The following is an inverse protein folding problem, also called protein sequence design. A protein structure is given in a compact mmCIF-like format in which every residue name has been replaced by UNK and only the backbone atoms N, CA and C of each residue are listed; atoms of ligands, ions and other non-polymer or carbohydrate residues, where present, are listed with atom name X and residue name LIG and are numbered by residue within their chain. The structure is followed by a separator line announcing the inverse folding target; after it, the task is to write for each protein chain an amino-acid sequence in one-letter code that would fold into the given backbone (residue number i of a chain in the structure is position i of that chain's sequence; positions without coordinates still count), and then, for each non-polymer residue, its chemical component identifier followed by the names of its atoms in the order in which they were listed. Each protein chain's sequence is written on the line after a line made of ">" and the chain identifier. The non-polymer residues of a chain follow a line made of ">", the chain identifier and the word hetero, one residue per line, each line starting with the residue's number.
data_IF_486196345270
#
_entry.id   IF_486196345270
#
_cell.length_a   1.000
_cell.length_b   1.000
_cell.length_c   1.000
_cell.angle_alpha   90.00
_cell.angle_beta   90.00
_cell.angle_gamma   90.00
#
_symmetry.space_group_name_H-M   'P 1'
#
loop_
_entity.id
_entity.type
_entity.pdbx_description
1 polymer ?
#
# COMPACT_ATOMS: atom_id res chain seq x y z
N UNK A 1 -11.06 -6.40 -8.63
CA UNK A 1 -9.55 -6.09 -9.05
C UNK A 1 -9.17 -5.04 -8.70
N UNK A 2 -8.20 -5.02 -7.57
CA UNK A 2 -7.76 -3.77 -7.15
C UNK A 2 -7.59 -2.53 -8.03
N UNK A 3 -7.68 -1.66 -8.25
CA UNK A 3 -7.28 -0.78 -9.28
C UNK A 3 -5.62 -0.53 -9.81
N UNK A 4 -5.49 -0.44 -8.47
CA UNK A 4 -3.62 -0.11 -7.76
C UNK A 4 -3.01 -1.00 -8.71
N UNK A 5 -3.56 -2.49 -8.20
CA UNK A 5 -2.73 -3.29 -8.89
C UNK A 5 -2.63 -3.81 -10.21
N UNK A 6 -3.22 -3.00 -10.85
CA UNK A 6 -3.36 -2.89 -12.42
C UNK A 6 -2.35 -2.07 -12.95
N UNK A 7 -2.29 -0.58 -12.34
CA UNK A 7 -1.37 0.40 -12.16
C UNK A 7 0.33 -0.14 -12.38
N UNK A 8 0.67 -0.53 -11.01
CA UNK A 8 1.35 -1.73 -10.67
C UNK A 8 2.14 -2.70 -11.71
N UNK A 9 1.01 -3.13 -12.24
CA UNK A 9 1.39 -4.25 -13.72
C UNK A 9 1.73 -3.51 -14.58
N UNK A 10 0.93 -2.49 -14.87
CA UNK A 10 1.45 -1.56 -16.06
C UNK A 10 2.73 -1.16 -15.97
N UNK A 11 2.91 -0.09 -14.90
CA UNK A 11 4.32 0.22 -14.43
C UNK A 11 5.47 -0.42 -14.95
N UNK A 12 5.41 -1.88 -14.06
CA UNK A 12 6.57 -3.00 -14.36
C UNK A 12 6.36 -3.92 -15.47
N UNK A 13 5.26 -3.19 -16.26
CA UNK A 13 5.88 -4.02 -17.62
C UNK A 13 5.47 -5.03 -18.08
N UNK A 14 4.77 -5.77 -17.82
CA UNK A 14 3.62 -6.87 -17.38
C UNK A 14 2.77 -6.97 -19.01
N UNK A 15 2.32 -6.03 -19.49
CA UNK A 15 1.25 -6.03 -20.71
C UNK A 15 2.08 -5.43 -21.54
N UNK A 16 3.43 -5.19 -21.69
CA UNK A 16 4.21 -4.64 -23.25
C UNK A 16 4.87 -5.53 -24.36
N UNK A 17 4.13 -6.32 -24.70
CA UNK A 17 4.07 -6.87 -26.39
C UNK A 17 4.19 -6.00 -27.67
N UNK A 18 5.54 -5.33 -27.58
CA UNK A 18 6.51 -4.43 -28.64
C UNK A 18 5.97 -5.32 -29.69
N UNK A 19 5.54 -5.05 -30.64
CA UNK A 19 6.21 -5.87 -32.04
C UNK A 19 7.32 -5.15 -32.57
N UNK A 20 8.06 -6.15 -32.05
CA UNK A 20 9.79 -5.74 -32.90
C UNK A 20 9.99 -6.24 -34.46
N UNK A 21 10.34 -5.16 -35.36
CA UNK A 21 10.35 -5.25 -36.54
C UNK A 21 11.90 -6.39 -36.62
N UNK A 22 11.89 -7.23 -37.33
CA UNK A 22 12.52 -8.65 -37.60
C UNK A 22 14.18 -8.26 -37.91
N UNK A 23 14.49 -6.58 -38.22
CA UNK A 23 16.07 -6.38 -38.55
C UNK A 23 16.70 -6.41 -37.92
N UNK A 24 16.97 -5.73 -36.58
CA UNK A 24 18.07 -5.86 -35.51
C UNK A 24 17.54 -6.62 -34.15
N UNK A 25 17.86 -8.21 -34.25
CA UNK A 25 17.54 -9.13 -33.23
C UNK A 25 18.81 -8.93 -32.52
N UNK A 26 19.26 -8.03 -31.58
CA UNK A 26 19.80 -8.45 -30.30
C UNK A 26 19.30 -9.31 -29.41
N UNK A 27 20.07 -10.30 -28.91
CA UNK A 27 19.12 -11.13 -27.90
C UNK A 27 18.72 -10.38 -27.16
N UNK A 28 17.58 -10.28 -26.99
CA UNK A 28 16.39 -10.22 -26.24
C UNK A 28 17.05 -11.24 -24.89
N UNK A 29 17.52 -10.37 -24.15
CA UNK A 29 17.73 -11.28 -22.18
C UNK A 29 16.22 -11.13 -21.72
N UNK A 30 15.27 -11.94 -22.05
CA UNK A 30 14.22 -12.61 -21.88
C UNK A 30 14.09 -12.42 -20.22
N UNK A 31 14.16 -12.04 -19.35
CA UNK A 31 14.42 -12.13 -17.78
C UNK A 31 13.42 -13.40 -17.11
N UNK A 32 13.97 -14.40 -16.97
CA UNK A 32 13.77 -15.69 -16.19
C UNK A 32 12.51 -15.42 -15.94
N UNK A 33 10.94 -15.49 -16.54
CA UNK A 33 9.70 -15.14 -15.93
C UNK A 33 9.98 -16.40 -14.68
N UNK A 34 10.35 -17.55 -14.59
CA UNK A 34 10.38 -18.61 -13.15
C UNK A 34 10.88 -17.58 -11.98
N UNK A 35 11.79 -16.81 -12.12
CA UNK A 35 12.53 -16.30 -11.02
C UNK A 35 11.73 -15.16 -10.28
N UNK A 36 11.03 -14.01 -11.28
CA UNK A 36 10.69 -13.12 -10.72
C UNK A 36 9.21 -13.76 -10.45
N UNK A 37 8.31 -14.81 -10.52
CA UNK A 37 7.17 -15.45 -9.80
C UNK A 37 7.77 -16.17 -8.19
N UNK A 38 8.98 -16.40 -8.21
CA UNK A 38 9.63 -17.20 -7.03
C UNK A 38 9.56 -15.86 -6.17
N UNK A 39 10.36 -15.18 -6.52
CA UNK A 39 10.47 -13.74 -5.76
C UNK A 39 9.08 -13.13 -4.95
N UNK A 40 8.29 -12.88 -6.30
CA UNK A 40 6.92 -12.29 -6.10
C UNK A 40 6.12 -12.87 -4.91
N UNK A 41 6.51 -14.38 -5.20
CA UNK A 41 5.81 -15.34 -3.99
C UNK A 41 6.18 -15.10 -2.25
N UNK A 42 7.64 -15.04 -2.80
CA UNK A 42 8.43 -14.43 -1.33
C UNK A 42 7.83 -13.69 -0.23
N UNK A 43 8.21 -12.36 -1.22
CA UNK A 43 7.74 -11.23 -0.50
C UNK A 43 6.16 -11.41 0.24
N UNK A 44 5.03 -11.52 -0.96
CA UNK A 44 3.73 -12.20 -0.33
C UNK A 44 3.79 -12.75 0.78
N UNK A 45 4.45 -13.94 1.18
CA UNK A 45 4.59 -14.66 2.23
C UNK A 45 4.77 -14.14 3.43
N UNK A 46 6.10 -13.17 2.87
CA UNK A 46 6.66 -12.28 4.53
C UNK A 46 5.84 -11.51 4.78
N UNK A 47 4.76 -10.72 3.99
CA UNK A 47 3.92 -9.94 3.83
C UNK A 47 2.92 -10.09 5.07
N UNK A 48 1.87 -11.42 4.70
CA UNK A 48 1.18 -12.26 5.02
C UNK A 48 1.89 -12.73 6.97
N UNK A 49 3.04 -12.92 6.75
CA UNK A 49 3.61 -13.28 7.82
C UNK A 49 3.59 -12.32 8.95
N UNK A 50 4.13 -10.77 8.46
CA UNK A 50 3.82 -9.48 9.41
C UNK A 50 2.66 -9.52 9.64
N UNK A 51 1.72 -9.00 9.03
CA UNK A 51 -0.03 -9.21 8.97
C UNK A 51 -0.65 -10.11 10.17
N UNK A 52 -0.04 -11.46 10.29
CA UNK A 52 -0.64 -11.83 11.15
C UNK A 52 0.25 -12.07 12.21
N UNK A 53 1.15 -11.65 12.66
CA UNK A 53 2.11 -11.13 13.61
C UNK A 53 1.54 -9.71 14.53
N UNK A 54 1.56 -8.53 13.54
CA UNK A 54 0.90 -7.17 13.99
C UNK A 54 -0.78 -7.44 14.29
N UNK A 55 -1.24 -8.61 13.35
CA UNK A 55 -2.60 -8.80 14.23
C UNK A 55 -2.79 -9.71 15.76
N UNK A 56 -1.65 -10.27 15.94
CA UNK A 56 -1.71 -11.22 17.31
C UNK A 56 -0.86 -10.08 18.03
N UNK A 57 -0.43 -9.22 18.28
CA UNK A 57 -0.32 -8.05 18.88
C UNK A 57 -0.35 -6.75 19.35
N UNK A 58 -1.57 -6.70 18.38
CA UNK A 58 -2.37 -5.24 18.35
C UNK A 58 -3.82 -5.46 18.44
N UNK A 59 -4.37 -7.00 18.31
CA UNK A 59 -5.95 -6.78 18.45
C UNK A 59 -6.14 -6.77 19.40
N UNK A 60 -5.98 -7.27 21.09
CA UNK A 60 -6.38 -6.37 21.84
C UNK A 60 -6.32 -4.75 21.88
N UNK A 61 -5.21 -4.17 21.89
CA UNK A 61 -5.34 -2.71 21.84
C UNK A 61 -6.36 -2.28 20.64
N UNK A 62 -6.20 -2.75 19.58
CA UNK A 62 -7.17 -2.29 18.58
C UNK A 62 -8.77 -2.21 19.46
N UNK A 63 -8.77 -3.10 19.34
CA UNK A 63 -10.39 -3.42 19.65
C UNK A 63 -10.59 -3.32 21.04
N UNK A 64 -9.59 -2.64 22.24
CA UNK A 64 -10.14 -2.18 23.12
C UNK A 64 -10.31 -0.34 22.85
N UNK A 65 -9.38 0.26 22.31
CA UNK A 65 -9.56 1.49 21.38
C UNK A 65 -10.65 1.87 21.18
N UNK A 66 -11.12 0.44 19.85
CA UNK A 66 -11.99 1.57 18.96
C UNK A 66 -13.53 1.11 19.88
N UNK A 67 -13.48 0.60 20.98
CA UNK A 67 -14.70 0.14 21.80
C UNK A 67 -14.69 1.34 22.90
N UNK A 68 -13.63 1.73 22.98
CA UNK A 68 -13.90 3.36 24.00
C UNK A 68 -13.70 4.44 23.26
N UNK A 69 -13.57 4.38 21.70
CA UNK A 69 -13.66 5.78 21.10
C UNK A 69 -14.44 5.78 19.94
N UNK A 70 -15.38 4.70 19.92
CA UNK A 70 -16.11 4.26 18.40
C UNK A 70 -15.40 3.86 17.07
N UNK A 71 -14.45 4.31 17.37
CA UNK A 71 -13.38 4.37 16.20
C UNK A 71 -12.22 4.92 16.55
N UNK A 72 -11.29 4.45 15.29
CA UNK A 72 -10.21 5.21 15.52
C UNK A 72 -9.64 5.79 13.93
N UNK A 73 -9.40 7.09 13.86
CA UNK A 73 -9.35 7.70 12.25
C UNK A 73 -8.00 7.62 11.82
N UNK A 74 -7.21 7.82 10.97
CA UNK A 74 -6.28 7.32 10.27
C UNK A 74 -6.03 8.22 9.39
N UNK A 75 -4.65 8.80 8.51
CA UNK A 75 -4.57 9.27 7.71
C UNK A 75 -2.99 8.47 6.85
N UNK A 76 -2.58 8.57 6.03
CA UNK A 76 -1.31 8.02 5.19
C UNK A 76 -0.55 8.88 4.20
N UNK A 77 0.79 9.04 3.93
CA UNK A 77 1.23 9.68 2.91
C UNK A 77 2.50 8.16 2.15
N UNK A 78 2.66 8.43 1.29
CA UNK A 78 3.67 7.25 0.61
C UNK A 78 3.97 7.65 -0.56
N UNK A 79 4.68 6.71 -1.15
CA UNK A 79 5.91 6.96 -1.97
C UNK A 79 7.16 7.95 -2.07
N UNK A 80 7.70 7.91 -2.93
CA UNK A 80 9.06 8.52 -2.73
C UNK A 80 10.40 6.96 -2.29
N UNK A 81 10.73 7.04 -0.77
CA UNK A 81 11.23 6.72 -0.02
C UNK A 81 10.96 5.44 0.82
N UNK A 82 9.38 6.44 0.80
CA UNK A 82 8.88 5.28 2.18
C UNK A 82 6.99 5.96 2.80
N UNK A 83 6.49 5.32 3.74
CA UNK A 83 5.23 5.36 3.53
C UNK A 83 5.09 5.51 5.03
N UNK A 84 4.31 6.84 5.09
CA UNK A 84 4.32 7.12 6.81
C UNK A 84 2.35 7.11 7.17
N UNK A 85 2.07 6.04 8.56
CA UNK A 85 0.57 6.74 8.64
C UNK A 85 0.70 7.22 10.23
N UNK A 86 -0.74 8.08 10.22
CA UNK A 86 -0.87 9.25 11.35
C UNK A 86 -2.33 8.65 11.79
N UNK A 87 -1.99 8.97 13.23
CA UNK A 87 -3.47 8.58 13.79
C UNK A 87 -3.82 10.12 14.36
N UNK A 88 -5.47 10.34 14.33
CA UNK A 88 -5.48 11.26 14.53
C UNK A 88 -5.51 11.75 16.37
N UNK A 89 -5.56 10.27 16.94
CA UNK A 89 -5.70 10.37 18.36
C UNK A 89 -4.35 10.22 18.82
N UNK A 90 -3.67 11.22 20.27
CA UNK A 90 -2.54 11.01 20.82
C UNK A 90 -2.28 9.58 21.36
N UNK A 91 -1.62 9.02 19.96
CA UNK A 91 -1.20 7.32 20.83
C UNK A 91 -0.06 7.77 21.28
N UNK A 92 -0.12 7.76 22.75
CA UNK A 92 1.31 8.01 23.30
C UNK A 92 2.24 7.01 23.53
N UNK A 93 1.81 5.73 23.23
CA UNK A 93 2.76 4.62 23.50
C UNK A 93 3.52 4.45 21.90
N UNK A 94 4.76 4.96 21.86
CA UNK A 94 5.76 5.32 20.74
C UNK A 94 5.45 3.56 20.44
N UNK A 95 5.86 2.37 21.57
CA UNK A 95 5.85 0.73 20.81
C UNK A 95 4.50 0.43 20.26
N UNK A 96 3.28 0.90 20.15
CA UNK A 96 2.30 0.70 19.68
C UNK A 96 1.94 1.42 17.89
N UNK A 97 2.46 2.40 17.99
CA UNK A 97 2.15 3.16 17.00
C UNK A 97 3.42 2.57 15.63
N UNK A 98 4.14 1.93 15.72
CA UNK A 98 5.35 1.91 14.84
C UNK A 98 4.32 0.73 14.36
N UNK A 99 4.22 -0.80 14.93
CA UNK A 99 3.71 -1.99 15.00
C UNK A 99 2.39 -1.77 14.23
N UNK A 100 1.52 -0.78 14.58
CA UNK A 100 0.17 -0.13 13.94
C UNK A 100 0.39 0.27 12.60
N UNK A 101 1.39 1.17 12.55
CA UNK A 101 1.13 1.55 10.97
C UNK A 101 1.70 0.25 10.14
N UNK A 102 3.07 -0.04 10.32
CA UNK A 102 3.42 -1.34 9.93
C UNK A 102 2.28 -2.17 9.88
N UNK A 103 1.46 -2.49 10.55
CA UNK A 103 0.21 -3.29 10.02
C UNK A 103 -0.88 -2.68 9.79
N UNK A 104 -1.07 -1.59 9.23
CA UNK A 104 -1.89 -0.86 8.48
C UNK A 104 -1.79 -0.78 6.87
N UNK A 105 0.11 -0.16 6.73
CA UNK A 105 0.58 -0.57 5.40
C UNK A 105 0.31 -1.70 5.18
N UNK A 106 0.63 -3.31 5.77
CA UNK A 106 0.60 -4.01 4.85
C UNK A 106 -0.67 -4.68 4.99
N UNK A 107 -1.65 -4.49 5.82
CA UNK A 107 -2.61 -4.95 5.79
C UNK A 107 -3.91 -4.54 4.27
N UNK A 108 -3.44 -2.92 4.24
CA UNK A 108 -4.40 -2.16 3.30
C UNK A 108 -3.59 -2.24 1.67
N UNK A 109 -2.28 -3.02 1.80
CA UNK A 109 -1.47 -3.11 0.80
C UNK A 109 -1.26 -1.55 -0.10
N UNK A 110 -0.88 -0.62 1.33
CA UNK A 110 -0.02 0.65 0.52
C UNK A 110 0.54 0.52 -0.15
N UNK A 111 1.47 1.03 -1.00
CA UNK A 111 3.01 0.72 -1.82
C UNK A 111 4.06 1.62 -0.47
N UNK A 112 4.84 1.45 -0.36
CA UNK A 112 6.09 1.72 0.13
C UNK A 112 6.80 2.99 -0.03
N UNK A 113 7.10 2.67 -1.73
CA UNK A 113 8.15 3.82 -1.79
C UNK A 113 8.36 3.30 -3.65
N UNK A 114 8.46 4.51 -4.19
CA UNK A 114 8.82 4.74 -5.94
C UNK A 114 8.24 6.46 -6.31
N UNK A 115 8.35 6.21 -7.68
CA UNK A 115 8.07 7.59 -8.06
C UNK A 115 6.39 7.54 -8.64
N UNK A 116 6.05 8.25 -7.10
CA UNK A 116 4.68 8.43 -6.68
C UNK A 116 4.13 8.85 -5.75
N UNK A 117 2.83 9.71 -5.57
CA UNK A 117 3.02 10.28 -3.97
C UNK A 117 1.04 9.59 -3.57
N UNK A 118 0.88 9.27 -2.99
CA UNK A 118 -0.34 8.15 -2.54
C UNK A 118 -0.48 9.02 -0.90
N UNK A 119 -1.87 9.62 -1.14
CA UNK A 119 -2.31 10.77 -0.12
C UNK A 119 -3.76 9.52 0.50
N UNK A 120 -3.87 8.94 1.70
CA UNK A 120 -5.40 8.75 1.74
C UNK A 120 -5.48 8.98 3.36
N UNK A 121 -6.93 8.14 3.39
CA UNK A 121 -7.41 8.46 5.11
C UNK A 121 -8.31 7.14 5.08
N UNK A 122 -8.82 7.01 6.45
CA UNK A 122 -8.95 5.77 7.05
C UNK A 122 -9.60 5.86 8.51
N UNK A 123 -11.04 4.96 8.35
CA UNK A 123 -11.38 4.71 9.97
C UNK A 123 -11.49 3.38 10.15
N UNK A 124 -11.18 3.28 11.49
CA UNK A 124 -10.97 1.35 11.63
C UNK A 124 -12.09 1.49 13.13
N UNK A 125 -13.20 0.71 12.55
CA UNK A 125 -14.53 0.69 13.75
C UNK A 125 -14.87 -0.94 13.79
N UNK A 126 -15.49 -0.79 14.95
CA UNK A 126 -16.44 -2.37 15.28
C UNK A 126 -17.48 -2.75 14.23
N UNK A 127 -17.83 -3.64 13.49
CA UNK A 127 -19.10 -3.70 13.34
C UNK A 127 -19.15 -5.42 12.67
N UNK A 128 -20.62 -6.04 12.70
CA UNK A 128 -20.73 -7.28 12.57
C UNK A 128 -19.79 -8.88 13.19
N UNK A 129 -18.87 -8.17 14.51
CA UNK A 129 -18.03 -8.85 15.03
C UNK A 129 -16.58 -9.18 14.27
N UNK A 130 -16.38 -7.96 13.33
CA UNK A 130 -15.01 -8.17 13.14
C UNK A 130 -14.58 -6.12 13.12
N UNK A 131 -13.38 -6.25 13.40
CA UNK A 131 -13.05 -4.99 13.42
C UNK A 131 -12.70 -4.66 11.31
N UNK A 132 -13.24 -3.37 11.04
CA UNK A 132 -13.11 -3.23 9.61
C UNK A 132 -12.28 -2.10 9.54
N UNK A 133 -11.34 -1.42 8.46
CA UNK A 133 -11.35 -0.31 7.89
C UNK A 133 -11.76 -0.17 6.56
N UNK A 134 -12.53 1.42 6.68
CA UNK A 134 -13.47 2.08 5.36
C UNK A 134 -12.13 2.82 5.43
N UNK A 135 -11.81 2.90 3.86
CA UNK A 135 -10.84 4.05 3.19
C UNK A 135 -10.58 4.67 2.00
N UNK A 136 -10.17 5.42 2.41
CA UNK A 136 -10.28 6.30 0.62
C UNK A 136 -8.52 6.91 0.56
N UNK A 137 -8.15 6.82 -0.62
CA UNK A 137 -6.92 7.39 -1.09
C UNK A 137 -7.44 8.09 -2.56
N UNK A 138 -6.11 8.95 -3.17
CA UNK A 138 -5.25 9.48 -4.62
C UNK A 138 -3.94 9.29 -4.45
N UNK A 139 -3.60 8.13 -5.64
CA UNK A 139 -2.81 8.35 -5.96
C UNK A 139 -2.29 9.13 -7.01
N UNK A 140 -1.03 9.84 -7.36
CA UNK A 140 -0.57 10.07 -8.56
C UNK A 140 0.84 9.98 -8.88
N UNK A 141 1.25 9.67 -10.27
CA UNK A 141 2.22 9.08 -11.02
C UNK A 141 3.03 10.03 -10.88
N UNK A 142 4.22 10.23 -10.49
CA UNK A 142 4.97 11.31 -10.98
C UNK A 142 6.28 10.92 -12.08
N UNK A 143 5.83 11.92 -13.20
CA UNK A 143 6.43 11.28 -14.60
C UNK A 143 7.75 11.94 -14.81
N UNK A 144 8.00 13.53 -14.17
CA UNK A 144 8.97 14.04 -14.48
C UNK A 144 9.40 15.25 -13.32
N UNK A 145 10.45 16.21 -13.63
CA UNK A 145 10.61 16.84 -12.95
C UNK A 145 10.97 18.50 -13.55
N UNK A 146 10.45 19.19 -13.18
CA UNK A 146 10.75 20.65 -14.05
C UNK A 146 11.87 21.25 -13.37
N UNK A 147 13.44 20.71 -14.24
CA UNK A 147 14.58 21.48 -13.53
C UNK A 147 14.44 23.27 -13.25
N UNK A 148 13.49 23.71 -14.06
CA UNK A 148 13.34 25.08 -13.67
C UNK A 148 12.96 25.45 -12.26
N UNK A 149 12.20 24.55 -11.60
CA UNK A 149 11.07 25.32 -10.61
C UNK A 149 11.50 24.32 -9.64
N UNK A 150 12.17 23.08 -9.47
CA UNK A 150 12.21 21.88 -9.05
C UNK A 150 11.17 21.19 -8.48
N UNK A 151 9.97 21.11 -9.17
CA UNK A 151 8.72 20.90 -8.94
C UNK A 151 8.45 19.10 -9.92
N UNK A 152 7.61 18.85 -8.70
CA UNK A 152 7.47 17.24 -9.60
C UNK A 152 6.19 17.70 -10.74
N UNK A 153 5.93 16.70 -11.63
CA UNK A 153 5.48 16.64 -12.85
C UNK A 153 4.41 15.31 -12.41
N UNK A 154 3.22 15.90 -12.23
CA UNK A 154 2.11 15.27 -11.88
C UNK A 154 2.05 13.82 -13.42
N UNK A 155 1.53 13.12 -13.38
CA UNK A 155 0.82 12.15 -14.75
C UNK A 155 -0.73 11.97 -14.47
N UNK A 156 -1.18 10.95 -14.24
CA UNK A 156 -2.81 10.45 -14.25
C UNK A 156 -2.68 10.05 -12.20
N UNK A 157 -4.04 10.64 -12.37
CA UNK A 157 -4.58 10.28 -10.85
C UNK A 157 -5.59 9.20 -10.73
N UNK A 158 -5.10 8.45 -10.09
CA UNK A 158 -6.32 7.46 -9.40
C UNK A 158 -6.73 7.63 -8.49
N UNK A 159 -7.88 7.28 -8.07
CA UNK A 159 -8.72 7.39 -6.64
C UNK A 159 -9.20 5.77 -6.46
N UNK A 160 -8.69 5.16 -5.03
CA UNK A 160 -9.46 3.82 -4.73
C UNK A 160 -10.34 4.41 -2.81
N UNK A 161 -10.89 3.27 -2.92
CA UNK A 161 -11.87 3.64 -1.47
C UNK A 161 -12.25 2.29 -1.06
N UNK A 162 -12.09 1.78 -0.05
CA UNK A 162 -12.82 0.18 0.22
C UNK A 162 -13.45 -0.07 1.98
N UNK A 163 -13.48 -1.03 2.14
CA UNK A 163 -14.41 -1.04 3.18
C UNK A 163 -13.81 -2.51 3.83
N UNK A 164 -12.95 -3.03 4.60
CA UNK A 164 -12.51 -4.39 4.58
C UNK A 164 -12.49 -4.83 5.62
N UNK A 165 -12.53 -5.96 6.03
CA UNK A 165 -12.40 -6.26 7.65
C UNK A 165 -10.53 -7.06 8.00
N UNK A 166 -10.50 -6.22 9.03
CA UNK A 166 -8.81 -6.32 9.66
C UNK A 166 -8.82 -7.38 10.51
N UNK A 167 -9.99 -8.03 11.11
CA UNK A 167 -10.11 -9.24 11.79
C UNK A 167 -11.37 -9.46 12.68
N UNK A 168 -11.32 -10.86 12.79
CA UNK A 168 -12.79 -10.97 13.68
C UNK A 168 -12.44 -10.98 15.12
N UNK A 169 -13.46 -10.59 15.67
CA UNK A 169 -13.34 -10.62 17.31
C UNK A 169 -13.42 -11.80 18.14
#
# INVERSE_FOLDING_TARGET
>A
MNPIKQFFARLFGQDRVEKQDPARAQPVIVPNRTGINVLMAGREKERMERIATGERELKDWIVKRVSDKTSLVFSWESGGDEAFVHFDDDITEEDVSEDLEEYIVNKLDIPDAGEFKMNGNGVIYIADNFVRAKYSSTMKEIIDYNEDTDEEVFGEVEVDSNDIALFAL
#
